data_IF_078230683788
#
_entry.id   IF_078230683788
#
_cell.length_a   1.000
_cell.length_b   1.000
_cell.length_c   1.000
_cell.angle_alpha   90.00
_cell.angle_beta   90.00
_cell.angle_gamma   90.00
#
_symmetry.space_group_name_H-M   'P 1'
#
loop_
_entity.id
_entity.type
_entity.pdbx_description
1 polymer ?
#
# COMPACT_ATOMS: atom_id res chain seq x y z
N UNK A 1 -22.19 -18.23 -8.98
CA UNK A 1 -21.76 -17.57 -7.83
C UNK A 1 -20.83 -18.90 -7.36
N UNK A 2 -19.72 -18.95 -7.36
CA UNK A 2 -18.62 -19.98 -6.39
C UNK A 2 -19.07 -19.94 -4.85
N UNK A 3 -20.19 -20.10 -4.22
CA UNK A 3 -20.23 -20.78 -2.71
C UNK A 3 -19.02 -21.75 -2.43
N UNK A 4 -18.17 -20.87 -1.55
CA UNK A 4 -16.50 -21.35 -1.55
C UNK A 4 -16.80 -21.85 0.02
N UNK A 5 -17.22 -20.55 1.00
CA UNK A 5 -17.50 -21.19 2.30
C UNK A 5 -18.78 -21.07 2.72
N UNK A 6 -19.77 -20.68 2.11
CA UNK A 6 -21.45 -20.74 2.52
C UNK A 6 -21.76 -21.77 1.70
N UNK A 7 -23.44 -22.40 2.26
CA UNK A 7 -24.26 -22.77 1.45
C UNK A 7 -24.00 -24.15 1.43
N UNK A 8 -24.88 -25.35 0.89
CA UNK A 8 -25.51 -26.61 0.52
C UNK A 8 -24.14 -27.53 -0.26
N UNK A 9 -23.77 -26.59 -1.25
CA UNK A 9 -22.93 -27.16 -2.64
C UNK A 9 -21.60 -26.60 -2.38
N UNK A 10 -21.26 -26.10 -1.29
CA UNK A 10 -19.94 -25.33 -1.20
C UNK A 10 -18.68 -25.85 -1.39
N UNK A 11 -17.67 -24.97 -2.04
CA UNK A 11 -16.49 -25.98 -2.27
C UNK A 11 -15.38 -26.23 -0.96
N UNK A 12 -15.67 -25.72 -0.14
CA UNK A 12 -14.94 -26.23 1.16
C UNK A 12 -15.51 -26.70 1.97
N UNK A 13 -15.58 -28.16 2.30
CA UNK A 13 -16.48 -28.87 3.02
C UNK A 13 -16.67 -28.41 4.76
N UNK A 14 -15.69 -28.07 5.09
CA UNK A 14 -15.93 -26.87 6.63
C UNK A 14 -16.18 -25.62 6.36
N UNK A 15 -16.42 -24.73 5.36
CA UNK A 15 -16.81 -24.39 5.31
C UNK A 15 -15.75 -22.78 5.62
N UNK A 16 -16.66 -21.79 6.50
CA UNK A 16 -15.67 -20.94 7.51
C UNK A 16 -15.07 -21.69 8.77
N UNK A 17 -15.46 -23.09 8.89
CA UNK A 17 -14.42 -23.78 9.67
C UNK A 17 -13.40 -23.79 9.53
N UNK A 18 -12.95 -24.03 8.28
CA UNK A 18 -11.43 -24.09 7.68
C UNK A 18 -10.59 -23.05 8.68
N UNK A 19 -11.18 -21.48 8.85
CA UNK A 19 -9.94 -21.37 9.50
C UNK A 19 -9.89 -21.39 11.37
N UNK A 20 -10.22 -22.27 11.43
CA UNK A 20 -9.82 -23.04 12.83
C UNK A 20 -9.22 -24.37 12.94
N UNK A 21 -8.66 -24.90 11.67
CA UNK A 21 -8.78 -26.06 11.26
C UNK A 21 -6.84 -25.59 11.43
N UNK A 22 -6.11 -26.55 12.32
CA UNK A 22 -4.58 -26.19 12.98
C UNK A 22 -3.88 -25.78 11.85
N UNK A 23 -3.59 -26.64 10.84
CA UNK A 23 -2.83 -26.07 10.08
C UNK A 23 -3.13 -25.59 9.19
N UNK A 24 -4.26 -25.12 8.83
CA UNK A 24 -4.88 -23.35 7.74
C UNK A 24 -4.42 -22.39 9.01
N UNK A 25 -4.84 -22.66 10.04
CA UNK A 25 -4.90 -21.66 10.84
C UNK A 25 -3.23 -21.01 11.11
N UNK A 26 -2.72 -22.19 11.53
CA UNK A 26 -1.11 -21.92 11.47
C UNK A 26 -0.29 -21.11 10.82
N UNK A 27 -1.07 -21.53 9.35
CA UNK A 27 -0.20 -21.28 8.03
C UNK A 27 -0.67 -19.57 7.93
N UNK A 28 -1.84 -19.46 8.55
CA UNK A 28 -2.11 -17.93 8.41
C UNK A 28 -1.67 -17.30 9.37
N UNK A 29 -1.31 -17.74 10.51
CA UNK A 29 -0.98 -16.66 11.74
C UNK A 29 0.84 -16.86 11.04
N UNK A 30 1.45 -17.38 10.86
CA UNK A 30 3.35 -17.46 10.18
C UNK A 30 3.19 -16.75 9.12
N UNK A 31 2.00 -16.36 8.44
CA UNK A 31 2.02 -15.49 7.46
C UNK A 31 1.61 -13.66 7.79
N UNK A 32 1.08 -13.69 9.21
CA UNK A 32 0.70 -12.34 9.50
C UNK A 32 1.78 -11.47 10.12
N UNK A 33 1.62 -10.61 9.11
CA UNK A 33 3.04 -9.57 10.22
C UNK A 33 2.40 -9.24 11.75
N UNK A 34 1.29 -9.29 11.29
CA UNK A 34 0.26 -8.79 12.75
C UNK A 34 0.58 -9.17 13.92
N UNK A 35 1.17 -10.64 13.70
CA UNK A 35 1.22 -12.26 15.01
C UNK A 35 2.97 -12.55 15.12
N UNK A 36 3.50 -11.92 14.20
CA UNK A 36 4.93 -12.22 14.45
C UNK A 36 5.26 -11.04 15.63
N UNK A 37 6.29 -11.99 16.20
CA UNK A 37 6.82 -11.29 18.04
C UNK A 37 8.07 -9.51 17.42
N UNK A 38 8.49 -9.45 18.84
CA UNK A 38 9.37 -8.41 18.56
C UNK A 38 10.62 -8.70 18.10
N UNK A 39 11.13 -10.20 17.84
CA UNK A 39 12.10 -10.47 17.49
C UNK A 39 12.17 -10.20 15.66
N UNK A 40 11.19 -10.31 15.13
CA UNK A 40 10.71 -9.86 13.62
C UNK A 40 10.87 -8.15 13.64
N UNK A 41 11.10 -7.38 14.30
CA UNK A 41 11.07 -5.93 14.07
C UNK A 41 12.40 -5.30 13.32
N UNK A 42 11.61 -4.68 11.71
CA UNK A 42 12.67 -3.80 10.87
C UNK A 42 14.07 -3.58 11.83
N UNK A 43 15.05 -3.66 11.28
CA UNK A 43 16.52 -3.11 12.04
C UNK A 43 16.81 -1.86 11.17
N UNK A 44 16.04 -1.87 10.33
CA UNK A 44 16.27 -0.78 9.01
C UNK A 44 14.86 0.29 9.12
N UNK A 45 15.31 1.16 8.91
CA UNK A 45 14.17 2.77 8.92
C UNK A 45 13.23 1.75 7.94
N UNK A 46 11.87 2.07 8.33
CA UNK A 46 10.58 2.08 7.55
C UNK A 46 9.67 3.28 7.05
N UNK A 47 9.38 3.29 6.11
CA UNK A 47 8.16 3.91 5.55
C UNK A 47 7.11 3.36 5.31
N UNK A 48 6.01 3.41 5.97
CA UNK A 48 4.66 2.72 5.50
C UNK A 48 3.46 4.05 4.76
N UNK A 49 3.08 4.02 3.75
CA UNK A 49 2.27 4.71 2.93
C UNK A 49 0.92 4.19 2.92
N UNK A 50 -0.02 4.61 2.96
CA UNK A 50 -1.40 4.51 3.04
C UNK A 50 -2.81 5.53 2.27
N UNK A 51 -3.66 4.76 1.70
CA UNK A 51 -4.78 5.77 1.59
C UNK A 51 -5.85 5.64 2.45
N UNK A 52 -6.59 6.06 3.50
CA UNK A 52 -7.52 5.99 3.85
C UNK A 52 -8.72 5.29 3.85
N UNK A 53 -8.72 6.01 2.15
CA UNK A 53 -10.07 5.66 1.82
C UNK A 53 -9.78 4.33 0.62
N UNK A 54 -9.07 3.70 1.24
CA UNK A 54 -8.93 2.53 0.24
C UNK A 54 -9.68 1.33 0.16
N UNK A 55 -10.08 1.05 -0.86
CA UNK A 55 -11.11 0.06 -0.97
C UNK A 55 -10.87 -1.15 -1.33
N UNK A 56 -9.74 -2.09 -1.89
CA UNK A 56 -9.48 -3.03 -1.38
C UNK A 56 -8.36 -3.30 -0.19
N UNK A 57 -7.41 -2.72 0.05
CA UNK A 57 -6.45 -3.32 1.12
C UNK A 57 -7.23 -2.01 2.18
N UNK A 58 -7.69 -2.76 3.26
CA UNK A 58 -8.35 -2.14 4.28
C UNK A 58 -7.60 -1.01 5.58
N UNK A 59 -6.92 0.19 5.53
CA UNK A 59 -5.85 1.09 6.15
C UNK A 59 -5.90 0.46 7.67
N UNK A 60 -7.06 -0.19 8.11
CA UNK A 60 -7.30 -0.56 9.70
C UNK A 60 -6.01 -1.61 10.04
N UNK A 61 -5.91 -2.21 8.71
CA UNK A 61 -4.60 -3.41 9.03
C UNK A 61 -3.07 -2.94 9.21
N UNK A 62 -2.84 -1.84 8.78
CA UNK A 62 -1.73 -0.78 8.10
C UNK A 62 -1.79 -0.13 9.58
N UNK A 63 -3.02 0.52 10.17
CA UNK A 63 -2.53 1.07 11.06
C UNK A 63 -2.44 -0.10 12.73
N UNK A 64 -3.57 -0.58 12.73
CA UNK A 64 -2.97 -2.09 13.67
C UNK A 64 -1.12 -2.27 13.28
N UNK A 65 -0.61 -2.64 11.98
CA UNK A 65 0.67 -3.00 12.12
C UNK A 65 1.63 -2.04 12.79
N UNK A 66 1.41 -0.69 12.63
CA UNK A 66 2.24 0.88 12.98
C UNK A 66 2.30 0.33 14.45
N UNK A 67 0.91 0.61 14.91
CA UNK A 67 0.77 0.09 16.54
C UNK A 67 1.51 -0.80 17.51
N UNK A 68 1.78 -1.84 16.73
CA UNK A 68 2.06 -3.11 17.04
C UNK A 68 3.54 -2.73 16.87
N UNK A 69 4.17 -2.19 15.90
CA UNK A 69 5.57 -2.27 15.57
C UNK A 69 6.24 -0.61 16.82
N UNK A 70 5.26 0.20 16.83
CA UNK A 70 6.04 0.95 17.93
C UNK A 70 6.02 0.52 19.28
N UNK A 71 4.95 0.03 19.73
CA UNK A 71 4.91 -0.59 21.03
C UNK A 71 5.68 -1.85 21.34
N UNK A 72 6.14 -2.13 20.24
CA UNK A 72 7.27 -2.95 20.41
C UNK A 72 8.80 -2.71 20.43
N UNK A 73 8.80 -1.15 20.14
CA UNK A 73 9.67 -0.60 19.93
C UNK A 73 10.85 -0.16 18.70
N UNK A 74 10.14 -0.54 18.06
CA UNK A 74 11.29 -0.19 16.47
C UNK A 74 11.88 1.07 16.55
N UNK A 75 13.17 1.26 16.22
CA UNK A 75 13.65 2.49 16.18
C UNK A 75 13.33 3.91 15.48
N UNK A 76 12.71 2.78 14.50
CA UNK A 76 12.76 4.34 13.50
C UNK A 76 11.27 3.73 12.07
N UNK A 77 10.45 4.14 12.63
CA UNK A 77 9.07 3.99 12.20
C UNK A 77 7.89 5.26 11.69
N UNK A 78 8.31 5.65 10.01
CA UNK A 78 7.63 6.69 9.34
C UNK A 78 5.74 5.99 8.48
N UNK A 79 4.98 7.17 8.88
CA UNK A 79 3.47 6.35 8.95
C UNK A 79 3.09 7.49 8.13
N UNK A 80 3.18 7.79 6.30
CA UNK A 80 2.29 8.46 5.71
C UNK A 80 0.91 8.07 4.94
N UNK A 81 -0.03 8.70 5.83
CA UNK A 81 -1.64 8.47 5.30
C UNK A 81 -2.06 9.85 4.08
N UNK A 82 -2.92 9.22 3.49
CA UNK A 82 -3.57 10.01 2.50
C UNK A 82 -5.04 10.09 2.63
N UNK A 83 -5.57 11.03 2.94
CA UNK A 83 -6.69 11.32 2.97
C UNK A 83 -7.90 11.59 1.58
N UNK A 84 -7.37 11.58 0.46
CA UNK A 84 -7.41 11.62 -0.82
C UNK A 84 -7.63 10.62 -1.54
N UNK A 85 -6.70 9.66 -1.17
CA UNK A 85 -6.67 8.28 -2.21
C UNK A 85 -6.95 6.56 -1.35
N UNK A 86 -8.15 6.12 -2.73
CA UNK A 86 -8.09 5.05 -2.39
C UNK A 86 -7.02 4.23 -2.78
N UNK A 87 -7.04 2.88 -3.43
CA UNK A 87 -6.10 1.44 -3.71
C UNK A 87 -5.57 1.98 -4.86
N UNK A 88 -5.46 2.65 -5.85
CA UNK A 88 -5.06 3.02 -7.23
C UNK A 88 -4.74 4.14 -6.96
N UNK A 89 -5.46 5.23 -6.47
CA UNK A 89 -4.84 6.72 -6.16
C UNK A 89 -3.11 6.32 -5.70
N UNK A 90 -3.88 6.12 -4.76
CA UNK A 90 -2.17 6.05 -3.74
C UNK A 90 -1.46 5.29 -4.44
N UNK A 91 -1.40 4.46 -4.91
CA UNK A 91 -0.20 4.34 -5.94
C UNK A 91 0.63 4.94 -7.07
N UNK A 92 -0.38 6.37 -7.10
CA UNK A 92 0.42 7.37 -7.98
C UNK A 92 0.95 8.40 -7.20
N UNK A 93 -0.02 8.83 -5.92
CA UNK A 93 0.37 9.61 -5.12
C UNK A 93 1.16 9.17 -3.90
N UNK A 94 1.53 7.87 -2.98
CA UNK A 94 2.71 7.38 -2.31
C UNK A 94 3.85 7.05 -3.24
N UNK A 95 4.07 6.96 -4.53
CA UNK A 95 4.84 6.46 -4.89
C UNK A 95 6.28 7.81 -5.29
N UNK A 96 5.74 8.77 -5.07
CA UNK A 96 6.79 10.03 -5.42
C UNK A 96 7.22 9.81 -3.30
N UNK A 97 6.64 9.78 -2.95
CA UNK A 97 6.62 10.16 -1.40
C UNK A 97 7.73 9.15 -1.08
N UNK A 98 7.57 7.53 -1.04
CA UNK A 98 8.51 6.77 -1.23
C UNK A 98 9.98 7.16 -1.85
N UNK A 99 9.38 6.87 -3.09
CA UNK A 99 11.21 7.50 -3.73
C UNK A 99 12.01 8.21 -2.79
N UNK A 100 11.10 9.36 -2.66
CA UNK A 100 12.11 10.47 -1.82
C UNK A 100 12.53 10.47 -0.52
N UNK A 101 11.46 9.47 0.08
CA UNK A 101 12.07 8.76 1.01
C UNK A 101 13.02 7.86 1.42
N UNK A 102 13.60 7.06 0.17
CA UNK A 102 14.39 6.22 -0.15
C UNK A 102 15.86 7.30 -0.35
N UNK A 103 15.56 7.90 -1.39
CA UNK A 103 16.73 9.10 -1.94
C UNK A 103 17.11 9.79 -0.33
N UNK A 104 16.16 10.34 0.41
CA UNK A 104 16.66 11.37 1.80
C UNK A 104 17.68 10.22 2.49
N UNK A 105 16.98 8.24 2.34
CA UNK A 105 18.39 7.13 3.27
C UNK A 105 19.63 6.87 2.53
N UNK A 106 19.04 7.14 0.96
CA UNK A 106 20.82 7.12 0.44
C UNK A 106 21.65 8.37 0.08
N UNK A 107 21.00 9.54 0.56
CA UNK A 107 22.01 10.35 0.49
C UNK A 107 22.48 10.86 2.00
N UNK A 108 22.15 9.97 3.04
CA UNK A 108 22.65 10.10 4.25
C UNK A 108 21.76 10.88 5.30
N UNK A 109 20.61 11.30 4.86
CA UNK A 109 19.68 12.22 5.74
C UNK A 109 19.22 11.13 6.94
N UNK A 110 19.21 11.55 8.69
CA UNK A 110 18.61 10.94 9.03
C UNK A 110 17.33 10.32 8.85
N UNK A 111 16.93 9.73 9.40
CA UNK A 111 15.52 8.87 9.72
C UNK A 111 15.09 9.34 10.92
N UNK A 112 13.59 9.09 10.62
CA UNK A 112 12.88 9.44 12.04
C UNK A 112 13.16 8.58 13.73
N UNK A 113 13.51 9.38 14.51
CA UNK A 113 13.72 8.60 16.00
C UNK A 113 12.14 8.01 16.07
N UNK A 114 12.36 6.72 16.38
CA UNK A 114 11.07 6.40 16.82
C UNK A 114 9.83 6.28 16.09
N UNK A 115 8.46 6.35 16.56
CA UNK A 115 7.34 6.52 15.59
C UNK A 115 6.81 8.07 15.09
N UNK A 116 6.69 8.17 14.03
CA UNK A 116 5.89 9.49 13.51
C UNK A 116 4.74 8.83 12.43
N UNK A 117 3.77 9.79 12.84
CA UNK A 117 2.61 9.47 11.92
C UNK A 117 2.36 10.51 11.41
N UNK A 118 2.32 11.31 10.32
CA UNK A 118 1.67 11.90 9.24
C UNK A 118 0.46 12.05 8.13
N UNK A 119 -0.54 12.59 9.12
CA UNK A 119 -1.76 12.58 7.63
C UNK A 119 -1.66 14.03 7.34
N UNK A 120 -1.69 13.66 6.02
CA UNK A 120 -1.92 14.77 4.92
C UNK A 120 -3.15 14.78 3.65
N UNK A 121 -3.42 15.67 3.13
CA UNK A 121 -4.31 15.84 2.40
C UNK A 121 -4.49 15.16 1.14
N UNK A 122 -2.96 14.73 0.54
CA UNK A 122 -2.43 13.87 -0.02
C UNK A 122 -0.90 13.77 -0.37
N UNK A 123 -0.20 12.56 -0.31
CA UNK A 123 0.96 11.68 -0.58
C UNK A 123 2.09 13.06 -1.22
N UNK A 124 1.20 13.30 -2.25
CA UNK A 124 1.93 14.39 -3.21
C UNK A 124 2.87 15.82 -2.70
N UNK A 125 2.23 15.79 -1.37
CA UNK A 125 2.46 16.73 -0.73
C UNK A 125 3.93 16.20 0.45
N UNK A 126 4.42 15.23 0.59
CA UNK A 126 5.55 14.73 1.19
C UNK A 126 6.60 15.27 0.78
N UNK A 127 7.27 15.69 2.21
CA UNK A 127 8.23 16.51 1.98
C UNK A 127 9.29 15.99 1.46
N UNK A 128 10.28 17.15 0.52
CA UNK A 128 11.35 16.29 -0.35
C UNK A 128 11.34 16.24 -1.65
N UNK A 129 9.89 16.13 -2.16
CA UNK A 129 9.79 15.28 -3.41
C UNK A 129 10.29 16.45 -4.02
N UNK A 130 11.28 15.90 -5.17
CA UNK A 130 12.11 17.14 -6.45
C UNK A 130 10.74 17.26 -7.12
N UNK A 131 10.81 18.35 -7.94
CA UNK A 131 10.18 18.47 -9.38
C UNK A 131 10.68 17.46 -10.45
N UNK A 132 11.86 16.91 -10.55
CA UNK A 132 12.03 15.74 -11.30
C UNK A 132 11.31 14.07 -10.86
N UNK A 133 11.16 13.92 -9.87
CA UNK A 133 10.39 12.41 -9.44
C UNK A 133 8.97 13.35 -9.40
N UNK A 134 8.56 13.99 -9.41
CA UNK A 134 7.28 14.72 -9.28
C UNK A 134 6.73 14.52 -11.18
N UNK A 135 7.10 15.44 -12.01
CA UNK A 135 7.34 15.03 -13.29
C UNK A 135 7.54 13.29 -13.55
N UNK A 136 8.38 12.96 -13.55
CA UNK A 136 8.90 11.49 -13.56
C UNK A 136 7.50 10.61 -13.29
N UNK A 137 6.75 10.67 -11.96
CA UNK A 137 5.57 10.00 -11.95
C UNK A 137 4.07 10.83 -12.50
N UNK A 138 3.83 12.11 -12.86
CA UNK A 138 3.37 12.51 -13.44
C UNK A 138 3.28 11.93 -14.77
N UNK A 139 4.16 11.61 -15.32
CA UNK A 139 4.52 11.31 -16.88
C UNK A 139 3.53 9.53 -17.10
N UNK A 140 4.25 8.66 -15.75
CA UNK A 140 3.95 7.41 -15.66
C UNK A 140 1.90 7.23 -15.52
N UNK A 141 1.79 8.40 -14.61
CA UNK A 141 0.60 8.57 -14.75
C UNK A 141 -0.42 8.59 -16.12
N UNK A 142 0.48 10.22 -16.40
CA UNK A 142 -0.51 10.17 -17.83
C UNK A 142 -0.28 9.42 -18.74
N UNK A 143 0.47 8.06 -18.68
CA UNK A 143 0.67 7.03 -19.88
C UNK A 143 -0.28 5.74 -19.52
N UNK A 144 -0.59 5.55 -18.14
CA UNK A 144 -1.57 4.65 -17.79
C UNK A 144 -2.91 4.78 -18.16
N UNK A 145 -3.44 6.60 -17.56
CA UNK A 145 -4.18 7.28 -18.04
C UNK A 145 -4.77 7.54 -19.66
N UNK A 146 -3.74 7.22 -20.37
CA UNK A 146 -3.66 7.79 -22.02
C UNK A 146 -3.41 9.55 -22.46
N UNK A 147 -3.37 9.89 -21.23
CA UNK A 147 -2.99 11.46 -21.38
C UNK A 147 -2.28 12.13 -22.19
N UNK A 148 -2.00 12.80 -23.31
CA UNK A 148 -0.66 12.85 -23.89
C UNK A 148 0.29 13.70 -23.14
N UNK A 149 1.61 13.08 -23.06
CA UNK A 149 2.70 13.51 -22.33
C UNK A 149 3.12 15.46 -22.90
N UNK A 150 2.91 15.67 -24.26
CA UNK A 150 3.06 16.94 -24.72
C UNK A 150 3.06 17.33 -25.76
N UNK A 151 3.08 18.50 -26.34
CA UNK A 151 2.82 18.51 -28.18
C UNK A 151 3.73 17.55 -28.95
N UNK A 152 2.67 16.77 -29.54
CA UNK A 152 3.19 15.37 -30.26
C UNK A 152 3.43 14.46 -30.12
N UNK A 153 3.58 14.10 -28.84
CA UNK A 153 3.78 12.92 -28.00
C UNK A 153 2.77 12.22 -27.75
N UNK A 154 2.17 11.60 -28.00
CA UNK A 154 0.96 10.79 -27.79
C UNK A 154 1.24 9.67 -27.25
N UNK A 155 0.21 10.00 -25.51
CA UNK A 155 0.15 8.43 -24.86
C UNK A 155 -0.31 6.90 -25.90
N UNK A 156 0.87 5.85 -25.90
CA UNK A 156 0.11 4.72 -25.99
C UNK A 156 -1.10 4.80 -25.45
N UNK A 157 -2.33 4.29 -26.18
CA UNK A 157 -3.42 3.46 -25.29
C UNK A 157 -3.61 2.19 -24.72
N UNK A 158 -2.13 1.89 -23.69
CA UNK A 158 -1.64 0.54 -23.87
C UNK A 158 -2.43 -0.06 -22.44
N UNK A 159 -3.02 1.25 -21.30
CA UNK A 159 -3.44 0.23 -20.24
C UNK A 159 -4.80 0.69 -19.94
N UNK A 160 -5.59 1.95 -20.24
CA UNK A 160 -6.84 1.89 -19.05
C UNK A 160 -7.76 1.32 -19.60
N UNK A 161 -7.73 1.24 -20.69
CA UNK A 161 -9.47 0.96 -21.31
C UNK A 161 -9.54 -0.77 -21.14
N UNK A 162 -8.32 -1.57 -20.98
CA UNK A 162 -8.26 -3.09 -20.81
C UNK A 162 -8.21 -2.86 -19.61
N UNK A 163 -7.55 -2.52 -18.73
CA UNK A 163 -7.63 -2.41 -17.48
C UNK A 163 -8.35 -1.94 -16.10
N UNK A 164 -8.86 -0.80 -16.41
CA UNK A 164 -10.03 -0.39 -15.80
C UNK A 164 -11.16 -1.29 -16.55
N UNK A 165 -11.12 -2.06 -17.71
CA UNK A 165 -12.54 -2.72 -18.08
C UNK A 165 -12.57 -3.97 -17.40
N UNK A 166 -11.72 -4.69 -16.54
CA UNK A 166 -11.11 -5.89 -15.98
C UNK A 166 -11.44 -5.48 -14.86
N UNK A 167 -11.18 -4.66 -14.05
CA UNK A 167 -11.41 -4.46 -12.34
C UNK A 167 -12.40 -3.74 -12.36
N UNK A 168 -13.58 -3.30 -13.68
CA UNK A 168 -14.91 -3.20 -13.72
C UNK A 168 -15.63 -4.49 -13.67
N UNK A 169 -14.82 -5.56 -13.85
CA UNK A 169 -15.75 -6.70 -14.20
C UNK A 169 -15.88 -7.50 -12.38
N UNK A 170 -15.04 -7.14 -11.67
CA UNK A 170 -15.45 -7.79 -10.67
C UNK A 170 -15.06 -7.00 -9.44
N UNK A 171 -15.97 -5.75 -9.26
CA UNK A 171 -16.34 -4.89 -8.49
C UNK A 171 -18.14 -4.56 -8.87
#
# INVERSE_FOLDING_TARGET
>A
MSQYFTGQNRAFEKGWGLLQDEVFNKTIEDNLLLKLDKTYLPQVPVLIYHGTIDEIIPIKDANAQYQIWCDRGIQSLEFAEDLSAGHLAETFTGAPAALSWIDARFSGKPAVNGCQRTIRSSNVLYPGISITIRIYFEGISKTIFGVNLGSGVNADKSISNKFFAYIRKYI
#
